data_IF_815606658856
#
_entry.id   IF_815606658856
#
_cell.length_a   1.000
_cell.length_b   1.000
_cell.length_c   1.000
_cell.angle_alpha   90.00
_cell.angle_beta   90.00
_cell.angle_gamma   90.00
#
_symmetry.space_group_name_H-M   'P 1'
#
loop_
_entity.id
_entity.type
_entity.pdbx_description
1 polymer ?
#
# COMPACT_ATOMS: atom_id res chain seq x y z
N UNK A 1 19.38 0.75 -20.86
CA UNK A 1 19.39 -0.47 -21.04
C UNK A 1 18.00 -1.11 -20.38
N UNK A 2 17.01 -1.44 -21.79
CA UNK A 2 15.35 -1.70 -21.69
C UNK A 2 14.79 -2.65 -20.45
N UNK A 3 14.01 -2.28 -19.28
CA UNK A 3 13.50 -2.70 -18.09
C UNK A 3 12.44 -3.25 -18.99
N UNK A 4 12.30 -4.04 -20.01
CA UNK A 4 11.34 -5.19 -20.30
C UNK A 4 11.79 -6.27 -19.71
N UNK A 5 13.40 -6.65 -20.05
CA UNK A 5 13.23 -7.98 -19.60
C UNK A 5 13.37 -8.94 -18.44
N UNK A 6 13.19 -7.49 -17.18
CA UNK A 6 13.51 -8.77 -15.70
C UNK A 6 12.36 -9.29 -15.22
N UNK A 7 11.24 -9.14 -15.99
CA UNK A 7 9.89 -9.46 -15.48
C UNK A 7 9.54 -10.55 -16.04
N UNK A 8 9.95 -11.20 -16.81
CA UNK A 8 9.90 -12.78 -17.46
C UNK A 8 9.85 -14.04 -16.74
N UNK A 9 10.72 -14.24 -15.51
CA UNK A 9 11.12 -15.29 -14.97
C UNK A 9 9.22 -16.01 -14.29
N UNK A 10 9.08 -17.01 -14.57
CA UNK A 10 8.18 -17.97 -14.22
C UNK A 10 8.79 -18.50 -12.61
N UNK A 11 8.15 -18.01 -11.52
CA UNK A 11 8.02 -18.34 -10.37
C UNK A 11 7.09 -19.28 -10.18
N UNK A 12 7.81 -20.34 -9.94
CA UNK A 12 6.80 -21.69 -10.26
C UNK A 12 6.31 -22.05 -8.53
N UNK A 13 5.36 -21.80 -8.41
CA UNK A 13 4.66 -21.85 -6.91
C UNK A 13 4.61 -23.42 -7.08
N UNK A 14 5.02 -23.94 -5.46
CA UNK A 14 4.71 -25.02 -4.68
C UNK A 14 3.19 -25.13 -4.22
N UNK A 15 2.35 -25.89 -5.05
CA UNK A 15 1.00 -25.76 -4.61
C UNK A 15 0.64 -25.73 -2.83
N UNK A 16 1.40 -26.91 -2.20
CA UNK A 16 1.67 -26.49 -0.61
C UNK A 16 1.85 -24.78 -0.11
N UNK A 17 2.47 -23.99 -0.82
CA UNK A 17 3.05 -22.90 -0.50
C UNK A 17 1.59 -22.03 -0.41
N UNK A 18 0.88 -22.32 -1.83
CA UNK A 18 -0.46 -21.82 -2.34
C UNK A 18 -1.73 -22.18 -1.10
N UNK A 19 -1.64 -23.06 -0.75
CA UNK A 19 -2.97 -23.40 0.56
C UNK A 19 -2.28 -22.61 1.61
N UNK A 20 -0.85 -22.79 2.42
CA UNK A 20 -0.40 -21.68 3.46
C UNK A 20 -0.60 -20.72 3.25
N UNK A 21 -0.54 -19.55 2.14
CA UNK A 21 -0.55 -18.50 1.88
C UNK A 21 -2.32 -18.69 2.43
N UNK A 22 -3.26 -19.10 1.80
CA UNK A 22 -4.94 -18.81 1.86
C UNK A 22 -5.00 -19.29 2.92
N UNK A 23 -4.54 -20.16 3.96
CA UNK A 23 -4.93 -20.57 5.17
C UNK A 23 -4.94 -19.50 6.34
N UNK A 24 -3.24 -19.25 6.49
CA UNK A 24 -2.94 -18.63 7.20
C UNK A 24 -3.78 -16.37 6.90
N UNK A 25 -3.90 -16.66 5.48
CA UNK A 25 -4.39 -15.50 5.46
C UNK A 25 -6.00 -14.98 6.02
N UNK A 26 -6.68 -16.09 5.66
CA UNK A 26 -7.94 -16.51 6.28
C UNK A 26 -7.83 -16.41 8.03
N UNK A 27 -7.07 -16.90 8.43
CA UNK A 27 -6.64 -16.75 9.79
C UNK A 27 -6.23 -15.93 10.31
N UNK A 28 -5.73 -14.94 9.80
CA UNK A 28 -5.59 -13.59 10.34
C UNK A 28 -6.41 -12.39 9.66
N UNK A 29 -7.16 -12.71 8.69
CA UNK A 29 -8.54 -12.21 8.42
C UNK A 29 -9.72 -12.20 9.39
N UNK A 30 -9.85 -13.69 10.21
CA UNK A 30 -11.26 -13.60 10.96
C UNK A 30 -10.67 -12.97 12.82
N UNK A 31 -9.32 -13.47 12.99
CA UNK A 31 -8.63 -13.18 14.24
C UNK A 31 -8.60 -11.55 14.29
N UNK A 32 -8.12 -10.60 13.33
CA UNK A 32 -8.15 -9.26 13.73
C UNK A 32 -9.18 -9.15 12.91
N UNK A 33 -10.29 -8.98 12.55
CA UNK A 33 -11.84 -8.86 12.18
C UNK A 33 -11.90 -7.77 13.37
N UNK A 34 -12.17 -7.51 14.91
CA UNK A 34 -12.61 -6.84 15.41
C UNK A 34 -11.48 -5.61 15.09
N UNK A 35 -9.92 -5.59 15.02
CA UNK A 35 -9.04 -4.49 14.59
C UNK A 35 -9.28 -4.15 13.39
N UNK A 36 -10.05 -4.68 12.52
CA UNK A 36 -10.30 -4.30 11.09
C UNK A 36 -11.46 -2.82 10.95
N UNK A 37 -12.42 -3.66 11.85
CA UNK A 37 -13.51 -3.00 12.35
C UNK A 37 -13.59 -1.54 13.13
N UNK A 38 -12.76 -1.75 14.37
CA UNK A 38 -12.61 -0.30 15.10
C UNK A 38 -11.36 0.39 14.49
N UNK A 39 -10.29 0.24 13.26
CA UNK A 39 -9.66 0.92 12.38
C UNK A 39 -10.33 1.69 11.32
N UNK A 40 -11.32 0.92 10.61
CA UNK A 40 -12.32 1.27 9.79
C UNK A 40 -13.11 2.38 10.06
N UNK A 41 -13.66 2.47 11.60
CA UNK A 41 -14.35 3.09 11.99
C UNK A 41 -13.53 4.78 12.52
N UNK A 42 -12.26 4.24 13.33
CA UNK A 42 -11.96 5.73 12.96
C UNK A 42 -11.19 6.57 12.33
N UNK A 43 -10.90 5.69 11.18
CA UNK A 43 -10.75 6.22 9.73
C UNK A 43 -12.03 6.99 8.98
N UNK A 44 -12.97 6.22 9.66
CA UNK A 44 -14.60 6.61 8.70
C UNK A 44 -14.67 8.41 9.42
N UNK A 45 -14.43 8.76 10.95
CA UNK A 45 -14.64 9.34 11.19
C UNK A 45 -13.47 10.72 11.15
N UNK A 46 -11.83 10.24 11.32
CA UNK A 46 -10.70 11.18 10.32
C UNK A 46 -10.88 12.11 9.36
N UNK A 47 -11.30 11.21 8.66
CA UNK A 47 -11.63 12.40 6.98
C UNK A 47 -13.14 11.44 6.16
N UNK A 48 -13.42 12.65 5.21
CA UNK A 48 -14.32 11.94 4.44
C UNK A 48 -13.90 11.42 3.57
N UNK A 49 -14.43 10.07 2.94
CA UNK A 49 -13.83 9.17 2.04
C UNK A 49 -13.78 7.96 2.19
N UNK A 50 -13.25 6.99 1.07
CA UNK A 50 -13.10 6.05 1.50
C UNK A 50 -12.05 5.38 2.35
N UNK A 51 -12.42 4.36 2.99
CA UNK A 51 -11.74 3.35 4.10
C UNK A 51 -10.60 3.24 3.77
N UNK A 52 -10.56 2.38 2.68
CA UNK A 52 -9.69 1.81 2.11
C UNK A 52 -8.83 2.64 0.68
N UNK A 53 -6.98 2.56 1.09
CA UNK A 53 -6.57 2.89 -0.22
C UNK A 53 -6.07 1.91 -1.10
N UNK A 54 -6.48 1.80 -2.81
CA UNK A 54 -6.01 0.93 -3.17
C UNK A 54 -4.41 1.29 -3.95
N UNK A 55 -3.46 1.14 -4.08
CA UNK A 55 -2.03 1.64 -4.98
C UNK A 55 -2.61 0.59 -5.83
N UNK A 56 -2.37 0.76 -7.01
CA UNK A 56 -1.50 -0.07 -8.37
C UNK A 56 0.08 -0.18 -7.96
N UNK A 57 0.50 -0.97 -8.66
CA UNK A 57 2.00 -1.75 -8.10
C UNK A 57 1.97 -3.07 -8.97
N UNK A 58 3.25 -2.56 -9.68
CA UNK A 58 3.65 -3.75 -10.80
C UNK A 58 4.27 -5.41 -9.65
N UNK A 59 3.63 -6.63 -9.66
CA UNK A 59 3.51 -7.89 -8.90
C UNK A 59 4.33 -8.83 -9.80
N UNK A 60 3.60 -10.06 -9.85
CA UNK A 60 4.50 -11.52 -10.20
C UNK A 60 4.18 -11.01 -11.59
N UNK A 61 5.42 -11.48 -12.55
CA UNK A 61 5.82 -11.62 -14.14
C UNK A 61 5.11 -10.11 -14.45
N UNK A 62 5.59 -8.61 -14.16
CA UNK A 62 5.30 -7.51 -14.60
C UNK A 62 3.93 -7.25 -14.65
N UNK A 63 2.58 -8.23 -13.75
CA UNK A 63 1.31 -7.79 -14.12
C UNK A 63 1.14 -6.79 -12.86
N UNK A 64 0.40 -5.92 -13.70
CA UNK A 64 -0.22 -4.88 -12.36
C UNK A 64 -1.27 -5.39 -11.22
N UNK A 65 -1.20 -5.18 -9.96
CA UNK A 65 -1.98 -5.87 -8.81
C UNK A 65 -2.21 -4.54 -8.54
N UNK A 66 -3.31 -4.94 -7.82
CA UNK A 66 -4.18 -3.71 -6.82
C UNK A 66 -4.18 -3.59 -5.10
N UNK A 67 -3.10 -3.24 -4.73
CA UNK A 67 -2.40 -3.66 -3.11
C UNK A 67 -3.90 -2.60 -2.15
N UNK A 68 -4.47 -3.46 -1.47
CA UNK A 68 -5.40 -2.79 -0.68
C UNK A 68 -4.54 -2.36 0.90
N UNK A 69 -4.56 -1.02 1.09
CA UNK A 69 -4.34 -0.38 2.29
C UNK A 69 -5.26 0.37 3.05
N UNK A 70 -5.48 0.29 4.32
CA UNK A 70 -6.20 1.28 5.47
C UNK A 70 -5.43 2.73 4.62
N UNK A 71 -6.86 3.60 4.77
CA UNK A 71 -5.85 4.95 4.41
C UNK A 71 -5.69 5.28 5.43
N UNK A 72 -4.50 6.29 5.26
CA UNK A 72 -3.49 7.09 6.23
C UNK A 72 -3.15 8.16 6.11
N UNK A 73 -3.67 8.84 4.65
CA UNK A 73 -3.64 10.06 4.33
C UNK A 73 -5.60 10.84 4.12
N UNK A 74 -5.22 12.72 4.41
CA UNK A 74 -6.33 13.33 4.31
C UNK A 74 -7.25 12.62 2.73
N UNK A 75 -7.92 13.37 2.64
CA UNK A 75 -8.24 13.64 0.98
C UNK A 75 -7.51 14.36 0.17
N UNK A 76 -7.63 15.57 0.92
CA UNK A 76 -6.71 16.29 -0.35
C UNK A 76 -5.11 16.06 -0.34
N UNK A 77 -4.46 15.06 0.08
CA UNK A 77 -3.15 14.77 0.17
C UNK A 77 -2.18 15.76 -0.70
N UNK A 78 -3.25 15.00 -2.26
CA UNK A 78 -1.97 15.69 -3.26
C UNK A 78 -2.24 16.93 -3.73
N UNK A 79 -3.39 17.70 -3.50
CA UNK A 79 -3.10 19.13 -3.68
C UNK A 79 -2.10 19.90 -2.60
N UNK A 80 -2.26 19.06 -1.16
CA UNK A 80 -1.52 19.68 0.16
C UNK A 80 0.13 19.42 -0.65
N UNK A 81 0.36 18.16 -1.43
CA UNK A 81 1.90 17.96 -1.88
C UNK A 81 2.21 19.34 -2.65
N UNK A 82 1.27 19.28 -3.65
CA UNK A 82 1.16 20.15 -4.96
C UNK A 82 2.04 21.89 -4.50
N UNK A 83 1.06 21.95 -3.38
CA UNK A 83 1.65 23.16 -2.50
C UNK A 83 2.73 23.41 -1.95
N UNK A 84 3.14 22.18 -1.46
CA UNK A 84 4.54 22.39 -0.21
C UNK A 84 5.28 22.54 -1.07
N UNK A 85 5.42 21.33 -2.27
CA UNK A 85 6.62 21.10 -3.25
C UNK A 85 6.96 22.61 -3.88
N UNK A 86 5.53 23.54 -4.14
CA UNK A 86 5.83 24.58 -4.84
C UNK A 86 7.00 25.56 -4.16
N UNK A 87 6.02 25.40 -2.30
CA UNK A 87 6.56 26.63 -1.68
C UNK A 87 8.39 26.30 -0.67
N UNK A 88 8.14 25.45 -0.82
CA UNK A 88 9.73 25.03 0.05
C UNK A 88 10.51 23.92 -1.06
N UNK A 89 11.84 24.30 -1.26
CA UNK A 89 12.98 23.79 -2.19
C UNK A 89 13.17 22.65 -1.50
N UNK A 90 13.68 22.61 -0.51
CA UNK A 90 14.27 21.82 0.43
C UNK A 90 12.82 20.44 0.34
N UNK A 91 12.00 20.46 0.46
CA UNK A 91 11.15 19.41 0.45
C UNK A 91 10.81 19.02 -0.98
N UNK A 92 10.84 19.62 -2.35
CA UNK A 92 11.00 19.48 -3.17
C UNK A 92 12.31 18.94 -3.71
N UNK A 93 13.33 18.97 -2.93
CA UNK A 93 14.40 18.06 -3.17
C UNK A 93 14.23 16.68 -2.59
N UNK A 94 13.82 16.56 -1.52
CA UNK A 94 13.92 15.47 -0.74
C UNK A 94 12.64 14.39 -1.59
N UNK A 95 11.44 15.07 -2.10
CA UNK A 95 10.73 14.86 -2.65
C UNK A 95 10.87 13.69 -3.99
N UNK A 96 11.86 14.64 -4.86
CA UNK A 96 12.06 14.34 -6.51
C UNK A 96 13.41 13.27 -5.68
N UNK A 97 14.31 13.04 -4.93
CA UNK A 97 15.14 12.25 -4.05
C UNK A 97 14.26 10.98 -3.98
N UNK A 98 13.54 10.75 -2.88
CA UNK A 98 12.85 9.77 -2.02
C UNK A 98 11.51 9.35 -2.14
N UNK A 99 10.71 10.27 -3.22
CA UNK A 99 9.12 10.33 -3.18
C UNK A 99 8.70 9.96 -2.16
N UNK A 100 9.21 10.36 -1.07
CA UNK A 100 8.62 10.73 0.18
C UNK A 100 9.17 11.95 1.03
N UNK A 101 8.33 12.27 1.98
CA UNK A 101 8.83 13.56 3.03
C UNK A 101 9.42 12.69 4.39
N UNK A 102 10.11 13.01 5.08
CA UNK A 102 10.51 12.59 6.60
C UNK A 102 8.94 12.65 7.16
N UNK A 103 8.89 14.20 7.10
CA UNK A 103 7.65 14.56 8.14
C UNK A 103 6.23 14.94 7.28
N UNK A 104 6.01 14.20 6.45
CA UNK A 104 4.79 14.71 5.67
C UNK A 104 3.50 15.07 6.57
N UNK A 105 3.11 16.16 5.99
CA UNK A 105 1.54 16.75 6.89
C UNK A 105 0.55 16.44 6.28
N UNK A 106 0.71 15.65 5.27
CA UNK A 106 -0.35 14.90 4.61
C UNK A 106 -1.08 13.61 5.28
N UNK A 107 -0.36 13.25 5.89
CA UNK A 107 -0.60 11.63 7.25
C UNK A 107 -1.22 12.35 8.07
N UNK A 108 -2.26 11.64 8.53
CA UNK A 108 -3.24 11.53 9.77
C UNK A 108 -2.67 11.15 10.81
N UNK A 109 -2.75 11.81 12.16
CA UNK A 109 -2.37 11.05 13.32
C UNK A 109 -2.52 9.47 13.76
N UNK A 110 -3.44 9.22 13.39
CA UNK A 110 -3.98 7.84 12.97
C UNK A 110 -3.10 7.03 12.47
N UNK A 111 -3.30 7.55 11.04
CA UNK A 111 -1.95 6.98 9.96
C UNK A 111 -1.09 6.90 9.86
N UNK A 112 0.00 8.26 10.83
CA UNK A 112 1.25 7.59 11.15
C UNK A 112 1.10 6.71 12.28
N UNK A 113 0.55 6.24 13.18
CA UNK A 113 0.38 5.47 13.85
C UNK A 113 0.69 4.14 13.13
N UNK A 114 -0.70 3.68 12.36
CA UNK A 114 -0.82 2.39 11.49
C UNK A 114 0.14 2.66 10.54
N UNK A 115 1.13 3.44 10.21
CA UNK A 115 2.54 3.34 9.06
C UNK A 115 3.54 2.44 10.22
N UNK A 116 3.68 3.10 11.15
CA UNK A 116 4.76 2.85 12.01
C UNK A 116 4.45 1.03 12.41
N UNK A 117 3.09 0.71 12.61
CA UNK A 117 3.07 -0.72 13.39
C UNK A 117 2.88 -1.05 11.43
N UNK A 118 2.80 -1.00 10.78
CA UNK A 118 2.90 -2.13 8.99
C UNK A 118 0.83 -1.96 9.33
N UNK A 119 0.32 -1.84 10.50
CA UNK A 119 -1.38 -1.84 10.53
C UNK A 119 -1.95 -1.73 9.19
N UNK A 120 -1.97 -0.43 8.89
CA UNK A 120 -2.30 -0.05 6.85
C UNK A 120 -2.21 -1.02 5.97
N UNK A 121 -1.32 -2.29 6.16
CA UNK A 121 -0.47 -3.24 5.08
C UNK A 121 -1.78 -4.31 5.51
N UNK A 122 -2.67 -4.35 6.83
CA UNK A 122 -3.46 -5.76 6.76
C UNK A 122 -4.47 -6.14 5.66
N UNK A 123 -4.95 -4.65 5.38
CA UNK A 123 -5.79 -5.68 4.17
C UNK A 123 -5.24 -6.33 2.86
N UNK A 124 -3.90 -6.10 2.91
CA UNK A 124 -3.63 -6.82 1.66
C UNK A 124 -3.55 -8.69 1.99
N UNK A 125 -3.80 -8.89 3.49
CA UNK A 125 -4.42 -10.35 3.38
C UNK A 125 -5.40 -10.49 2.39
N UNK A 126 -6.38 -9.62 1.78
CA UNK A 126 -7.17 -9.86 0.81
C UNK A 126 -6.49 -10.19 -0.36
N UNK A 127 -5.13 -9.11 -0.65
CA UNK A 127 -5.01 -9.92 -1.86
C UNK A 127 -4.08 -10.93 -1.90
N UNK A 128 -3.73 -11.58 -0.87
CA UNK A 128 -3.29 -12.77 -0.56
C UNK A 128 -4.17 -13.93 -1.28
N UNK A 129 -5.49 -13.57 -0.89
CA UNK A 129 -6.70 -14.43 -0.83
C UNK A 129 -6.77 -14.57 -2.24
N UNK A 130 -6.69 -13.20 -3.13
CA UNK A 130 -6.99 -13.23 -4.73
C UNK A 130 -6.06 -14.02 -5.49
N UNK A 131 -4.79 -14.15 -4.62
CA UNK A 131 -3.45 -14.92 -5.32
C UNK A 131 -2.35 -13.37 -6.12
N UNK A 132 -3.06 -12.30 -6.32
CA UNK A 132 -1.79 -10.84 -6.22
C UNK A 132 -0.40 -10.90 -6.01
N UNK A 133 -1.03 -11.57 -4.53
CA UNK A 133 0.06 -11.74 -3.30
C UNK A 133 0.02 -12.84 -2.92
N UNK A 134 1.67 -12.81 -2.01
CA UNK A 134 2.02 -13.85 -1.06
C UNK A 134 2.35 -13.62 0.08
N UNK A 135 2.26 -14.17 1.46
CA UNK A 135 2.76 -14.11 2.62
C UNK A 135 4.31 -13.71 2.78
N UNK A 136 4.99 -14.66 2.24
CA UNK A 136 6.20 -14.15 2.01
C UNK A 136 6.75 -14.28 0.82
N UNK A 137 7.37 -13.29 -0.16
CA UNK A 137 7.49 -12.86 -1.99
C UNK A 137 7.94 -11.87 -1.71
N UNK A 138 8.74 -11.32 -2.91
CA UNK A 138 9.34 -10.18 -2.77
C UNK A 138 8.29 -8.70 -3.10
N UNK A 139 8.36 -7.69 -2.40
CA UNK A 139 7.54 -6.45 -2.39
C UNK A 139 7.34 -6.00 -3.73
N UNK A 140 5.74 -5.86 -4.07
CA UNK A 140 5.47 -5.27 -5.80
C UNK A 140 6.15 -3.84 -5.82
N UNK A 141 6.73 -3.60 -6.78
CA UNK A 141 7.30 -2.24 -7.04
C UNK A 141 6.21 -1.34 -7.53
N UNK A 142 6.32 -0.14 -6.72
CA UNK A 142 5.55 1.38 -7.65
C UNK A 142 5.74 1.71 -8.76
N UNK A 143 4.63 1.91 -9.24
CA UNK A 143 4.34 2.47 -10.62
C UNK A 143 5.05 3.78 -11.21
N UNK A 144 6.35 3.58 -11.54
CA UNK A 144 6.75 5.20 -11.61
C UNK A 144 5.92 5.71 -12.75
N UNK A 145 5.49 7.54 -12.76
CA UNK A 145 4.89 7.95 -13.75
C UNK A 145 3.61 8.70 -13.83
N UNK A 146 2.26 7.30 -12.89
CA UNK A 146 1.28 7.59 -13.19
C UNK A 146 0.45 8.45 -11.82
N UNK A 147 -0.15 9.55 -12.80
CA UNK A 147 -0.78 10.15 -11.99
C UNK A 147 -2.00 9.79 -11.01
N UNK A 148 -1.63 9.79 -9.60
CA UNK A 148 -2.36 9.16 -8.65
C UNK A 148 -3.99 9.92 -8.94
N UNK A 149 -4.97 8.76 -9.18
CA UNK A 149 -6.27 9.76 -9.14
C UNK A 149 -6.45 9.66 -7.93
#
# INVERSE_FOLDING_TARGET
MSCKNVFLYPIKHKPSKRIFDILFSLFVLIFFSPVYLIISIIISFTSQGPIFYISERIGRGGKTIRCIKFRTMYKKADSLLHKLLKQNDILRYEWETFQKLRNDPRITPLGRFLRKTSLDELPQFINVLKGDLSIVGPRPFALIGKKRI
#
